data_IF_414257778017
#
_entry.id   IF_414257778017
#
_cell.length_a   1.000
_cell.length_b   1.000
_cell.length_c   1.000
_cell.angle_alpha   90.00
_cell.angle_beta   90.00
_cell.angle_gamma   90.00
#
_symmetry.space_group_name_H-M   'P 1'
#
loop_
_entity.id
_entity.type
_entity.pdbx_description
1 polymer ?
#
# COMPACT_ATOMS: atom_id res chain seq x y z
N UNK A 1 -52.54 30.91 -38.62
CA UNK A 1 -50.63 31.41 -38.63
C UNK A 1 -50.52 30.78 -37.55
N UNK A 2 -49.76 29.14 -37.67
CA UNK A 2 -48.73 28.56 -37.87
C UNK A 2 -47.55 29.23 -36.77
N UNK A 3 -47.15 28.78 -35.79
CA UNK A 3 -45.86 27.70 -35.51
C UNK A 3 -46.00 27.02 -34.46
N UNK A 4 -45.84 26.00 -34.81
CA UNK A 4 -45.86 24.61 -34.04
C UNK A 4 -43.93 24.56 -33.65
N UNK A 5 -43.17 25.15 -32.77
CA UNK A 5 -42.04 24.68 -32.33
C UNK A 5 -42.02 22.95 -31.53
N UNK A 6 -42.02 21.90 -32.02
CA UNK A 6 -41.90 20.69 -31.51
C UNK A 6 -40.51 20.83 -30.80
N UNK A 7 -40.44 21.03 -29.59
CA UNK A 7 -39.43 20.60 -28.65
C UNK A 7 -39.25 19.28 -28.85
N UNK A 8 -37.92 18.83 -29.34
CA UNK A 8 -37.38 17.22 -29.40
C UNK A 8 -36.84 17.31 -28.60
N UNK A 9 -37.23 16.79 -27.32
CA UNK A 9 -36.50 16.10 -26.31
C UNK A 9 -35.77 15.26 -26.95
N UNK A 10 -34.79 14.75 -27.02
CA UNK A 10 -33.37 14.19 -27.65
C UNK A 10 -33.48 13.47 -26.19
N UNK A 11 -34.09 12.52 -25.98
CA UNK A 11 -33.82 11.49 -24.60
C UNK A 11 -32.56 10.74 -24.91
N UNK A 12 -31.54 11.62 -24.44
CA UNK A 12 -30.74 10.24 -23.93
C UNK A 12 -30.74 9.53 -23.36
N UNK A 13 -30.97 8.38 -23.90
CA UNK A 13 -31.03 7.28 -22.54
C UNK A 13 -29.70 7.42 -22.24
N UNK A 14 -29.58 7.33 -20.74
CA UNK A 14 -28.50 6.90 -20.07
C UNK A 14 -28.32 5.77 -19.83
N UNK A 15 -28.67 4.84 -20.86
CA UNK A 15 -28.66 3.07 -20.71
C UNK A 15 -27.67 2.55 -21.37
N UNK A 16 -26.57 2.79 -21.99
CA UNK A 16 -25.18 2.44 -22.87
C UNK A 16 -23.96 2.34 -22.01
N UNK A 17 -23.94 3.52 -20.43
CA UNK A 17 -22.71 3.35 -20.09
C UNK A 17 -22.63 2.10 -18.58
N UNK A 18 -21.57 1.82 -18.79
CA UNK A 18 -21.37 0.88 -17.88
C UNK A 18 -21.25 2.11 -16.46
N UNK A 19 -22.04 1.25 -15.47
CA UNK A 19 -21.17 2.05 -14.10
C UNK A 19 -20.51 0.87 -13.27
N UNK A 20 -19.37 1.62 -12.92
CA UNK A 20 -18.32 0.84 -11.84
C UNK A 20 -18.57 1.29 -10.19
N UNK A 21 -19.05 0.06 -9.91
CA UNK A 21 -18.58 0.80 -8.03
C UNK A 21 -17.28 0.08 -7.70
N UNK A 22 -16.65 0.60 -6.83
CA UNK A 22 -15.20 -0.01 -6.42
C UNK A 22 -14.59 0.19 -4.88
N UNK A 23 -14.50 -0.15 -4.33
CA UNK A 23 -13.73 0.18 -3.02
C UNK A 23 -12.69 -0.62 -2.74
N UNK A 24 -12.74 -0.58 -1.27
CA UNK A 24 -11.20 -0.95 -1.06
C UNK A 24 -11.53 -1.83 0.43
N UNK A 25 -9.68 -2.84 0.84
CA UNK A 25 -10.13 -3.03 2.40
C UNK A 25 -9.87 -1.90 3.03
N UNK A 26 -9.84 -1.10 3.02
CA UNK A 26 -9.93 0.54 3.93
C UNK A 26 -10.98 1.30 3.67
N UNK A 27 -11.82 1.89 4.67
CA UNK A 27 -12.96 2.84 3.92
C UNK A 27 -12.07 4.19 3.66
N UNK A 28 -11.30 4.57 4.45
CA UNK A 28 -10.29 5.53 4.17
C UNK A 28 -8.89 5.05 3.61
N UNK A 29 -8.84 5.38 1.92
CA UNK A 29 -8.18 4.46 1.19
C UNK A 29 -6.08 5.08 1.72
N UNK A 30 -5.67 5.40 2.63
CA UNK A 30 -4.57 5.55 3.76
C UNK A 30 -4.14 4.30 3.74
N UNK A 31 -2.73 4.17 3.72
CA UNK A 31 -1.67 3.09 3.56
C UNK A 31 -0.45 3.69 3.80
N UNK A 32 0.38 2.67 4.37
CA UNK A 32 1.43 2.67 4.28
C UNK A 32 2.39 1.57 4.11
N UNK A 33 3.64 1.84 3.83
CA UNK A 33 4.88 0.89 2.85
C UNK A 33 4.11 0.02 3.82
N UNK A 34 4.09 -1.59 2.86
CA UNK A 34 4.32 -2.88 3.43
C UNK A 34 3.11 -3.49 3.88
N UNK A 35 2.05 -2.39 4.00
CA UNK A 35 0.44 -2.57 3.59
C UNK A 35 -0.53 -3.84 2.65
N UNK A 36 -0.51 -4.66 2.96
CA UNK A 36 -1.64 -5.30 1.96
C UNK A 36 -2.78 -4.01 1.05
N UNK A 37 -2.95 -3.83 -0.33
CA UNK A 37 -4.45 -3.47 -0.73
C UNK A 37 -4.90 -4.12 -1.16
N UNK A 38 -6.21 -4.40 -0.59
CA UNK A 38 -7.15 -5.10 -1.66
C UNK A 38 -8.31 -4.17 -2.33
N UNK A 39 -8.22 -4.79 -3.53
CA UNK A 39 -9.33 -3.64 -4.64
C UNK A 39 -10.79 -4.51 -5.14
N UNK A 40 -11.65 -3.99 -4.45
CA UNK A 40 -12.72 -5.13 -4.86
C UNK A 40 -13.58 -4.06 -6.32
N UNK A 41 -14.33 -4.36 -6.97
CA UNK A 41 -15.44 -3.84 -8.00
C UNK A 41 -16.47 -5.00 -8.27
N UNK A 42 -16.93 -4.10 -9.11
CA UNK A 42 -18.66 -4.70 -9.54
C UNK A 42 -19.58 -3.89 -10.70
N UNK A 43 -19.76 -4.42 -11.43
CA UNK A 43 -20.33 -3.61 -12.54
C UNK A 43 -21.77 -4.22 -12.95
N UNK A 44 -22.22 -3.05 -13.29
CA UNK A 44 -23.93 -3.07 -13.45
C UNK A 44 -24.24 -4.08 -14.64
N UNK A 45 -23.55 -4.32 -15.74
CA UNK A 45 -23.16 -4.60 -17.06
C UNK A 45 -22.38 -5.96 -17.08
N UNK A 46 -22.44 -7.00 -18.03
CA UNK A 46 -21.32 -7.89 -18.60
C UNK A 46 -20.82 -7.07 -19.17
N UNK A 47 -18.91 -7.16 -19.34
CA UNK A 47 -18.64 -6.28 -19.65
C UNK A 47 -16.68 -6.71 -19.31
N UNK A 48 -16.15 -5.65 -20.49
CA UNK A 48 -14.44 -6.11 -20.51
C UNK A 48 -14.05 -4.86 -19.22
N UNK A 49 -13.09 -5.36 -18.07
CA UNK A 49 -12.12 -4.36 -17.62
C UNK A 49 -11.16 -4.77 -17.89
N UNK A 50 -10.02 -3.25 -17.32
CA UNK A 50 -8.90 -3.22 -16.94
C UNK A 50 -8.48 -2.36 -15.49
N UNK A 51 -7.77 -3.18 -14.92
CA UNK A 51 -7.66 -2.55 -13.67
C UNK A 51 -6.22 -1.76 -13.54
N UNK A 52 -5.53 -0.81 -13.65
CA UNK A 52 -4.27 -0.55 -13.20
C UNK A 52 -3.65 0.13 -11.93
N UNK A 53 -2.62 0.18 -11.31
CA UNK A 53 -1.91 0.92 -10.13
C UNK A 53 -1.10 1.93 -11.39
N UNK A 54 -1.52 3.14 -10.49
CA UNK A 54 -0.86 4.21 -11.59
C UNK A 54 0.08 4.81 -9.98
N UNK A 55 1.23 4.35 -9.49
CA UNK A 55 2.46 4.56 -8.54
C UNK A 55 2.38 6.29 -8.70
N UNK A 56 3.56 6.53 -7.88
CA UNK A 56 3.61 8.28 -7.33
C UNK A 56 4.54 8.58 -8.55
N UNK A 57 5.27 7.72 -8.91
CA UNK A 57 6.12 8.21 -10.09
C UNK A 57 5.56 7.87 -11.58
N UNK A 58 4.68 7.48 -11.63
CA UNK A 58 3.63 7.77 -13.04
C UNK A 58 3.75 6.42 -13.86
N UNK A 59 4.73 5.36 -12.75
CA UNK A 59 4.64 3.43 -13.43
C UNK A 59 3.64 3.18 -13.40
N UNK A 60 3.43 2.74 -15.27
CA UNK A 60 1.88 2.01 -14.89
C UNK A 60 1.69 0.15 -14.29
N UNK A 61 1.05 -0.19 -13.47
CA UNK A 61 0.79 -1.36 -13.92
C UNK A 61 -0.13 -2.13 -13.93
N UNK A 62 -0.66 -2.73 -14.95
CA UNK A 62 -2.11 -3.64 -15.30
C UNK A 62 -2.12 -4.34 -13.92
N UNK A 63 -2.83 -4.35 -13.02
CA UNK A 63 -3.55 -5.54 -11.99
C UNK A 63 -4.52 -6.92 -13.11
N UNK A 64 -5.55 -6.02 -13.16
CA UNK A 64 -6.44 -6.93 -13.98
C UNK A 64 -6.62 -6.57 -15.07
N UNK A 65 -6.48 -7.99 -16.23
CA UNK A 65 -6.65 -9.23 -15.86
C UNK A 65 -5.20 -9.34 -15.97
N UNK A 66 -5.44 -10.82 -15.01
CA UNK A 66 -3.83 -11.51 -15.38
C UNK A 66 -3.97 -11.40 -17.38
N UNK A 67 -2.36 -12.18 -16.78
CA UNK A 67 -1.76 -12.27 -18.09
C UNK A 67 -2.54 -13.15 -19.37
N UNK A 68 -2.80 -13.03 -20.83
CA UNK A 68 -3.56 -13.81 -21.25
C UNK A 68 -5.23 -13.84 -21.15
N UNK A 69 -5.55 -13.24 -20.08
CA UNK A 69 -7.10 -13.74 -20.15
C UNK A 69 -8.02 -12.23 -20.59
N UNK A 70 -9.19 -11.99 -21.08
CA UNK A 70 -9.57 -11.50 -22.18
C UNK A 70 -10.20 -10.05 -21.15
N UNK A 71 -10.33 -10.06 -19.56
CA UNK A 71 -10.78 -9.16 -18.83
C UNK A 71 -12.27 -9.21 -18.79
N UNK A 72 -13.03 -10.17 -19.21
CA UNK A 72 -14.30 -10.08 -19.69
C UNK A 72 -15.42 -10.56 -18.13
N UNK A 73 -15.58 -9.58 -17.64
CA UNK A 73 -16.78 -10.11 -16.13
C UNK A 73 -18.14 -9.56 -16.45
N UNK A 74 -18.77 -10.35 -15.16
CA UNK A 74 -20.48 -10.67 -15.25
C UNK A 74 -20.54 -9.33 -14.33
N UNK A 75 -22.02 -9.01 -15.02
CA UNK A 75 -22.72 -7.87 -14.25
C UNK A 75 -23.46 -8.34 -12.45
N UNK A 76 -23.03 -7.67 -11.72
CA UNK A 76 -23.21 -7.64 -10.48
C UNK A 76 -22.91 -8.58 -9.54
N UNK A 77 -21.60 -9.11 -9.93
CA UNK A 77 -20.81 -9.97 -9.41
C UNK A 77 -19.32 -8.92 -8.68
N UNK A 78 -18.94 -9.45 -7.42
CA UNK A 78 -18.09 -8.81 -6.35
C UNK A 78 -17.00 -9.26 -7.14
N UNK A 79 -15.73 -8.56 -8.10
CA UNK A 79 -14.87 -9.66 -8.29
C UNK A 79 -13.57 -8.82 -7.25
N UNK A 80 -12.26 -9.88 -6.47
CA UNK A 80 -11.53 -8.93 -5.43
C UNK A 80 -10.24 -9.08 -6.25
N UNK A 81 -9.38 -8.25 -6.21
CA UNK A 81 -8.27 -8.21 -6.47
C UNK A 81 -6.67 -7.67 -5.49
N UNK A 82 -6.13 -9.04 -5.13
CA UNK A 82 -5.69 -10.47 -6.13
C UNK A 82 -6.95 -11.14 -5.24
N UNK A 83 -7.50 -11.91 -6.10
CA UNK A 83 -8.34 -13.31 -6.14
C UNK A 83 -8.01 -14.28 -4.78
N UNK A 84 -9.27 -14.15 -3.95
CA UNK A 84 -8.69 -14.69 -2.45
C UNK A 84 -8.02 -16.43 -3.02
N UNK A 85 -7.75 -16.68 -3.89
CA UNK A 85 -7.04 -18.35 -3.77
C UNK A 85 -5.86 -17.60 -4.99
N UNK A 86 -5.39 -16.33 -4.63
CA UNK A 86 -4.03 -16.20 -5.17
C UNK A 86 -2.37 -16.41 -4.28
N UNK A 87 -1.77 -16.70 -4.84
CA UNK A 87 -0.52 -16.95 -4.67
C UNK A 87 0.64 -15.69 -3.72
N UNK A 88 -0.16 -14.58 -3.82
CA UNK A 88 0.67 -13.23 -4.20
C UNK A 88 -0.51 -12.20 -3.58
N UNK A 89 0.07 -10.95 -2.77
CA UNK A 89 -0.63 -10.00 -2.37
C UNK A 89 0.04 -8.75 -3.45
N UNK A 90 -1.15 -7.51 -3.14
CA UNK A 90 -0.77 -6.53 -4.15
C UNK A 90 0.04 -5.51 -2.59
N UNK A 91 0.99 -5.57 -2.48
CA UNK A 91 1.86 -4.86 -1.06
C UNK A 91 1.84 -3.55 -1.53
N UNK A 92 2.05 -2.30 -1.00
CA UNK A 92 2.05 -0.78 -0.68
C UNK A 92 3.69 -1.07 -0.98
N UNK A 93 4.25 -0.54 -1.90
CA UNK A 93 5.82 -0.60 -2.08
C UNK A 93 6.43 1.03 -2.58
N UNK A 94 5.35 1.47 -2.97
CA UNK A 94 5.94 2.80 -3.59
C UNK A 94 6.29 4.29 -2.60
N UNK A 95 7.41 4.89 -2.59
CA UNK A 95 7.11 6.29 -1.61
C UNK A 95 5.88 7.04 -1.19
N UNK A 96 6.16 7.49 -0.16
CA UNK A 96 4.81 8.29 0.11
C UNK A 96 3.96 9.10 -1.17
N UNK A 97 2.69 9.75 -1.28
CA UNK A 97 2.58 10.55 -2.30
C UNK A 97 0.82 9.92 -2.64
N UNK A 98 0.55 9.62 -3.38
CA UNK A 98 -0.75 9.60 -3.94
C UNK A 98 -0.43 8.92 -5.53
N UNK A 99 -1.01 7.36 -5.07
CA UNK A 99 -0.85 6.54 -6.21
C UNK A 99 -2.63 6.83 -6.71
N UNK A 100 -2.86 6.05 -8.04
CA UNK A 100 -4.38 6.13 -8.55
C UNK A 100 -4.50 4.88 -8.95
N UNK A 101 -5.74 4.10 -8.59
CA UNK A 101 -5.84 3.00 -8.92
C UNK A 101 -7.02 3.16 -10.04
N UNK A 102 -6.66 3.00 -11.64
CA UNK A 102 -7.95 3.11 -12.52
C UNK A 102 -7.93 2.05 -12.65
N UNK A 103 -9.79 2.62 -13.29
CA UNK A 103 -10.72 0.73 -13.58
C UNK A 103 -11.61 1.41 -14.75
N UNK A 104 -10.78 0.83 -16.13
CA UNK A 104 -11.10 0.89 -17.32
C UNK A 104 -12.32 0.45 -17.61
N UNK A 105 -13.69 0.26 -17.77
CA UNK A 105 -15.02 -0.56 -18.71
C UNK A 105 -14.90 -0.37 -20.28
N UNK A 106 -15.30 -1.30 -20.89
CA UNK A 106 -15.67 -1.59 -22.67
C UNK A 106 -16.78 -2.35 -22.85
N UNK A 107 -17.67 -2.35 -23.22
CA UNK A 107 -18.43 -3.58 -23.72
C UNK A 107 -18.02 -4.01 -25.23
N UNK A 108 -16.89 -3.53 -25.87
CA UNK A 108 -16.51 -4.59 -27.49
C UNK A 108 -15.48 -4.96 -27.11
N UNK A 109 -14.53 -4.65 -25.91
CA UNK A 109 -13.33 -5.77 -25.97
C UNK A 109 -12.18 -4.86 -25.04
N UNK A 110 -11.32 -5.77 -24.96
CA UNK A 110 -10.06 -5.00 -23.29
C UNK A 110 -9.70 -3.43 -23.82
N UNK A 111 -10.37 -2.63 -22.69
CA UNK A 111 -10.05 -1.49 -22.79
C UNK A 111 -8.39 -1.16 -22.34
N UNK A 112 -7.95 0.20 -23.10
CA UNK A 112 -6.32 0.17 -23.09
C UNK A 112 -6.28 1.68 -22.13
N UNK A 113 -6.06 1.69 -21.41
CA UNK A 113 -5.36 3.16 -20.81
C UNK A 113 -5.00 4.41 -21.48
N UNK A 114 -4.84 4.80 -22.65
CA UNK A 114 -4.60 5.43 -23.57
C UNK A 114 -6.17 5.84 -24.65
N UNK A 115 -6.93 4.93 -24.49
CA UNK A 115 -8.49 5.05 -24.92
C UNK A 115 -9.26 6.08 -24.17
N UNK A 116 -9.80 7.29 -25.16
CA UNK A 116 -10.77 8.33 -24.36
C UNK A 116 -12.13 7.90 -24.25
N UNK A 117 -12.37 7.00 -25.22
CA UNK A 117 -13.68 6.84 -25.28
C UNK A 117 -14.37 5.62 -24.54
N UNK A 118 -13.27 4.75 -23.49
CA UNK A 118 -13.85 3.93 -22.80
C UNK A 118 -14.37 4.49 -21.20
N UNK A 119 -15.42 3.82 -20.44
CA UNK A 119 -15.63 4.49 -19.44
C UNK A 119 -14.40 3.83 -18.61
N UNK A 120 -14.11 5.40 -17.60
CA UNK A 120 -12.77 5.23 -16.91
C UNK A 120 -12.87 5.89 -15.13
N UNK A 121 -13.13 5.33 -14.23
CA UNK A 121 -12.99 5.58 -13.03
C UNK A 121 -11.73 5.49 -12.02
N UNK A 122 -11.40 6.12 -11.76
CA UNK A 122 -10.06 6.89 -11.32
C UNK A 122 -10.15 7.13 -9.97
N UNK A 123 -9.45 6.58 -8.77
CA UNK A 123 -9.47 6.70 -7.72
C UNK A 123 -7.97 7.31 -6.82
N UNK A 124 -8.16 7.75 -6.31
CA UNK A 124 -6.70 8.07 -5.39
C UNK A 124 -6.74 7.17 -3.90
N UNK A 125 -5.65 6.44 -3.69
CA UNK A 125 -5.21 6.03 -2.72
C UNK A 125 -3.99 6.98 -2.21
N UNK A 126 -3.17 6.96 -0.59
CA UNK A 126 -2.79 8.01 -0.21
C UNK A 126 -1.67 7.28 0.16
N UNK A 127 -0.43 7.22 0.44
CA UNK A 127 0.35 6.64 1.03
C UNK A 127 1.32 7.27 1.87
N UNK A 128 1.24 7.13 3.12
CA UNK A 128 1.95 7.95 4.09
C UNK A 128 3.35 7.45 4.54
N UNK A 129 4.58 8.11 4.69
CA UNK A 129 5.77 7.86 5.34
C UNK A 129 5.16 7.55 7.22
N UNK A 130 5.59 6.43 7.64
CA UNK A 130 5.30 6.49 9.09
C UNK A 130 5.56 7.01 10.12
N UNK A 131 5.62 7.89 10.95
CA UNK A 131 6.13 9.16 11.75
C UNK A 131 7.54 7.79 12.72
N UNK A 132 8.52 8.16 12.62
CA UNK A 132 9.26 7.64 13.29
C UNK A 132 9.70 7.50 14.38
N UNK A 133 9.64 6.07 15.13
CA UNK A 133 9.84 5.83 16.66
C UNK A 133 11.75 6.46 17.21
N UNK A 134 11.79 6.71 18.36
CA UNK A 134 12.62 6.86 19.24
C UNK A 134 12.37 6.33 20.14
N UNK A 135 13.96 5.45 19.74
CA UNK A 135 14.60 4.59 21.17
C UNK A 135 15.51 5.08 21.85
N UNK A 136 15.44 5.39 23.12
CA UNK A 136 16.56 5.64 24.44
C UNK A 136 17.01 4.61 25.01
N UNK A 137 18.20 3.88 24.58
CA UNK A 137 19.04 2.88 25.46
C UNK A 137 19.95 3.04 26.43
N UNK A 138 19.82 2.43 27.51
CA UNK A 138 20.73 3.36 28.72
C UNK A 138 21.10 2.00 29.22
N UNK A 139 22.69 2.18 29.38
CA UNK A 139 23.23 0.33 30.33
C UNK A 139 23.94 1.00 31.39
N UNK A 140 24.04 -0.21 31.88
CA UNK A 140 25.12 -0.46 32.72
C UNK A 140 25.77 -2.11 32.18
N UNK A 141 27.26 -1.71 32.58
CA UNK A 141 27.71 -0.78 32.69
C UNK A 141 27.67 0.45 31.59
N UNK A 142 28.06 1.60 31.74
CA UNK A 142 28.12 2.87 31.07
C UNK A 142 28.80 2.34 29.45
N UNK A 143 28.65 2.67 28.14
CA UNK A 143 29.81 2.91 26.59
C UNK A 143 29.66 1.25 26.36
N UNK A 144 28.91 1.02 26.45
CA UNK A 144 28.63 -0.45 25.55
C UNK A 144 28.33 -0.27 24.44
N UNK A 145 28.71 -1.07 23.28
CA UNK A 145 28.67 -0.74 21.87
C UNK A 145 26.87 -1.48 21.30
N UNK A 146 26.60 -0.42 20.85
CA UNK A 146 25.23 -0.88 20.28
C UNK A 146 25.20 -1.31 18.69
N UNK A 147 24.82 -2.00 18.40
CA UNK A 147 24.26 -2.57 17.19
C UNK A 147 22.82 -2.63 16.54
N UNK A 148 22.29 -2.35 15.64
CA UNK A 148 21.26 -2.57 15.28
C UNK A 148 20.88 -3.20 14.12
N UNK A 149 20.12 -4.12 14.27
CA UNK A 149 19.35 -5.01 12.93
C UNK A 149 18.67 -4.93 12.26
N UNK A 150 17.72 -4.66 11.64
CA UNK A 150 16.20 -4.43 10.81
C UNK A 150 15.99 -5.81 10.58
N UNK A 151 14.86 -6.25 10.92
CA UNK A 151 14.55 -7.73 10.94
C UNK A 151 14.11 -7.65 9.25
N UNK A 152 13.40 -6.97 9.09
CA UNK A 152 13.22 -6.97 7.50
C UNK A 152 14.24 -6.53 6.23
N UNK A 153 15.02 -6.19 6.42
CA UNK A 153 16.30 -6.17 5.41
C UNK A 153 17.34 -6.93 6.24
N UNK A 154 17.78 -7.14 7.32
CA UNK A 154 18.75 -8.13 7.78
C UNK A 154 20.27 -7.19 8.12
N UNK A 155 20.16 -5.85 7.67
CA UNK A 155 20.72 -4.75 7.97
C UNK A 155 21.35 -4.79 9.27
N UNK A 156 22.19 -4.89 9.44
CA UNK A 156 23.27 -4.69 10.71
C UNK A 156 23.43 -3.27 10.71
N UNK A 157 23.81 -2.21 11.54
CA UNK A 157 24.61 -0.71 11.62
C UNK A 157 24.95 -0.63 12.93
N UNK A 158 26.09 -0.47 13.07
CA UNK A 158 27.16 0.45 13.99
C UNK A 158 26.37 0.80 14.70
N UNK A 159 26.11 1.75 15.94
CA UNK A 159 24.83 2.86 16.21
C UNK A 159 25.71 4.26 17.17
N UNK A 160 27.05 3.09 17.91
CA UNK A 160 27.86 3.94 18.88
C UNK A 160 27.73 3.29 20.02
N UNK A 161 27.52 4.12 21.36
CA UNK A 161 27.81 3.86 22.30
C UNK A 161 26.35 4.37 23.57
N UNK A 162 26.36 3.88 24.48
CA UNK A 162 25.11 3.79 25.64
C UNK A 162 25.83 4.96 26.34
N UNK A 163 24.47 6.39 26.93
CA UNK A 163 23.35 6.09 26.86
C UNK A 163 23.21 6.40 25.41
N UNK A 164 21.85 6.58 24.38
CA UNK A 164 22.41 7.16 23.56
C UNK A 164 20.56 6.87 22.79
N UNK A 165 19.77 7.61 22.13
CA UNK A 165 18.66 8.14 21.26
C UNK A 165 18.58 7.81 20.33
N UNK A 166 18.03 7.04 19.97
CA UNK A 166 17.95 6.72 18.38
C UNK A 166 16.88 6.88 17.46
N UNK A 167 17.12 7.37 16.26
CA UNK A 167 15.34 7.67 15.78
C UNK A 167 15.78 6.26 14.77
N UNK A 168 14.68 5.74 14.51
CA UNK A 168 14.06 4.59 13.84
C UNK A 168 12.86 4.57 12.97
N UNK A 169 12.78 4.02 11.89
CA UNK A 169 11.49 3.71 11.35
C UNK A 169 10.74 2.77 12.03
N UNK A 170 9.42 2.61 12.31
CA UNK A 170 8.47 1.37 12.78
C UNK A 170 8.97 0.10 11.65
N UNK A 171 9.05 -0.74 13.24
CA UNK A 171 9.02 -2.03 12.41
C UNK A 171 9.57 -2.95 13.60
N UNK A 172 10.51 -3.75 13.34
CA UNK A 172 11.04 -5.42 14.22
C UNK A 172 12.52 -4.90 13.63
N UNK A 173 13.33 -5.22 14.89
CA UNK A 173 14.88 -4.64 15.01
C UNK A 173 15.65 -5.64 16.16
N UNK A 174 16.47 -6.38 15.98
CA UNK A 174 17.87 -7.03 16.82
C UNK A 174 18.18 -6.04 17.06
N UNK A 175 18.40 -5.38 18.50
CA UNK A 175 18.86 -5.04 19.31
C UNK A 175 20.41 -5.76 19.88
N UNK A 176 21.95 -5.53 19.88
CA UNK A 176 23.13 -6.52 20.27
C UNK A 176 23.53 -5.02 20.92
N UNK A 177 23.86 -5.21 22.49
CA UNK A 177 24.45 -4.22 23.33
C UNK A 177 25.59 -5.48 23.61
N UNK A 178 27.20 -4.91 23.62
CA UNK A 178 28.86 -5.38 23.55
C UNK A 178 29.27 -4.52 24.29
N UNK A 179 30.07 -5.31 25.27
CA UNK A 179 31.22 -4.25 26.02
C UNK A 179 32.10 -5.65 25.89
N UNK A 180 33.53 -5.12 25.86
CA UNK A 180 34.61 -6.19 26.19
C UNK A 180 34.77 -6.83 28.21
N UNK A 181 35.15 -7.67 28.29
CA UNK A 181 34.67 -8.30 29.79
C UNK A 181 33.42 -8.60 30.09
N UNK A 182 32.32 -8.41 29.58
CA UNK A 182 31.18 -8.62 30.06
C UNK A 182 30.03 -9.56 28.48
N UNK A 183 29.13 -10.54 29.30
CA UNK A 183 28.49 -11.08 28.83
C UNK A 183 27.56 -10.21 27.35
N UNK A 184 27.47 -10.60 26.22
CA UNK A 184 26.76 -9.68 24.86
C UNK A 184 24.85 -10.11 25.44
N UNK A 185 24.21 -8.84 24.89
CA UNK A 185 22.87 -9.13 25.24
C UNK A 185 22.29 -8.87 23.91
N UNK A 186 21.33 -9.40 23.85
CA UNK A 186 20.88 -9.17 22.25
C UNK A 186 19.21 -9.35 22.45
N UNK A 187 18.57 -8.09 22.31
CA UNK A 187 17.06 -8.80 22.22
C UNK A 187 16.13 -7.97 21.01
N UNK A 188 15.44 -8.62 20.68
CA UNK A 188 14.48 -8.03 19.60
C UNK A 188 12.93 -7.35 20.06
N UNK A 189 12.82 -5.89 19.08
CA UNK A 189 11.63 -5.26 19.77
C UNK A 189 11.33 -5.19 18.31
N UNK A 190 9.82 -4.55 18.80
CA UNK A 190 8.98 -4.47 17.62
C UNK A 190 8.68 -2.73 18.27
N UNK A 191 9.15 -1.72 16.94
CA UNK A 191 8.71 -0.10 17.76
C UNK A 191 7.38 0.07 16.80
N UNK A 192 6.50 0.82 17.03
CA UNK A 192 5.30 1.38 16.72
C UNK A 192 5.69 2.62 16.13
N UNK A 193 4.82 3.23 15.27
CA UNK A 193 4.97 5.10 15.00
C UNK A 193 4.74 5.71 16.18
N UNK A 194 5.77 6.60 15.82
CA UNK A 194 5.69 7.61 17.09
C UNK A 194 6.03 7.31 18.11
N UNK A 195 6.66 5.85 18.65
CA UNK A 195 6.26 5.51 19.50
C UNK A 195 8.05 6.15 20.13
N UNK A 196 8.29 6.39 21.51
CA UNK A 196 8.80 6.48 22.14
C UNK A 196 9.61 5.97 23.65
N UNK A 197 10.24 5.15 23.23
CA UNK A 197 10.61 3.49 24.50
C UNK A 197 12.12 3.94 24.65
N UNK A 198 12.37 3.66 26.25
CA UNK A 198 13.52 3.94 26.85
C UNK A 198 13.37 2.39 27.36
N UNK A 199 14.56 1.87 27.42
CA UNK A 199 15.06 0.86 27.20
C UNK A 199 16.64 0.79 28.45
N UNK A 200 16.69 -0.13 29.60
CA UNK A 200 17.60 -0.18 30.27
C UNK A 200 18.38 -1.62 30.43
N UNK A 201 19.48 -1.56 30.62
CA UNK A 201 20.02 -2.97 29.61
C UNK A 201 21.25 -3.01 30.56
N UNK A 202 21.10 -4.25 31.57
CA UNK A 202 22.33 -4.92 32.53
C UNK A 202 23.06 -5.72 32.02
N UNK A 203 24.77 -5.63 31.50
CA UNK A 203 25.32 -6.90 31.03
C UNK A 203 26.10 -7.09 32.30
N UNK A 204 26.29 -8.39 32.11
CA UNK A 204 26.54 -9.33 32.93
C UNK A 204 28.12 -9.47 33.06
N UNK A 205 29.53 -9.46 33.98
CA UNK A 205 30.50 -9.69 33.67
C UNK A 205 30.97 -11.10 33.37
N UNK A 206 31.72 -11.24 32.51
CA UNK A 206 32.17 -13.28 32.42
C UNK A 206 32.57 -13.45 33.60
#
# INVERSE_FOLDING_TARGET
MICTFLFLLGLFNGQDSVNIDVWFNKDEPVYNPGENLKIFFRTDKDCYIAVYDIEVGGRENLLFPPEGESGMVRANMVYELPPEDADFDYEITGPEGTERIIILASLSGLPEIKDRTVIKKEIAITVIEPEPAKLKIISSPKRCRIYIESVQTGDEVYIGYTPRTIVLKPGEYIVRIKKAGYVSLEKRIKLEPDERRRVYVRLLPW
#
